data_IF_056991114354
#
_entry.id   IF_056991114354
#
_cell.length_a   1.000
_cell.length_b   1.000
_cell.length_c   1.000
_cell.angle_alpha   90.00
_cell.angle_beta   90.00
_cell.angle_gamma   90.00
#
_symmetry.space_group_name_H-M   'P 1'
#
loop_
_entity.id
_entity.type
_entity.pdbx_description
1 polymer ?
#
# COMPACT_ATOMS: atom_id res chain seq x y z
N UNK A 1 -54.69 -80.29 2.58
CA UNK A 1 -54.64 -79.66 3.76
C UNK A 1 -53.01 -78.82 3.46
N UNK A 2 -52.72 -77.51 3.59
CA UNK A 2 -51.93 -76.63 2.46
C UNK A 2 -50.73 -76.66 2.54
N UNK A 3 -50.25 -76.54 1.35
CA UNK A 3 -48.93 -76.47 0.89
C UNK A 3 -48.21 -75.00 1.18
N UNK A 4 -47.27 -75.25 2.32
CA UNK A 4 -46.95 -74.07 2.61
C UNK A 4 -45.68 -73.19 1.70
N UNK A 5 -46.15 -73.40 0.57
CA UNK A 5 -44.77 -72.55 -0.32
C UNK A 5 -45.31 -71.67 -1.31
N UNK A 6 -44.60 -70.32 -1.98
CA UNK A 6 -44.68 -69.33 -2.47
C UNK A 6 -45.04 -68.09 -1.30
N UNK A 7 -44.19 -67.79 -0.47
CA UNK A 7 -43.68 -65.98 -0.66
C UNK A 7 -42.45 -66.07 -1.30
N UNK A 8 -42.08 -65.08 -2.43
CA UNK A 8 -41.34 -65.14 -3.06
C UNK A 8 -40.51 -63.42 -2.05
N UNK A 9 -39.67 -64.30 -1.58
CA UNK A 9 -38.85 -63.13 -0.61
C UNK A 9 -38.24 -62.01 -1.83
N UNK A 10 -39.30 -61.33 -2.39
CA UNK A 10 -38.51 -59.78 -2.68
C UNK A 10 -37.75 -59.07 -1.85
N UNK A 11 -36.53 -59.61 -1.89
CA UNK A 11 -35.35 -58.89 -1.69
C UNK A 11 -35.18 -57.97 -2.91
N UNK A 12 -35.85 -56.99 -2.46
CA UNK A 12 -35.43 -55.50 -3.48
C UNK A 12 -34.12 -54.75 -3.42
N UNK A 13 -33.36 -55.98 -3.97
CA UNK A 13 -31.90 -55.06 -3.78
C UNK A 13 -32.06 -54.16 -4.11
N UNK A 14 -32.19 -52.81 -3.79
CA UNK A 14 -31.42 -51.64 -3.98
C UNK A 14 -29.86 -51.57 -4.47
N UNK A 15 -30.12 -51.53 -5.71
CA UNK A 15 -28.68 -51.47 -6.48
C UNK A 15 -28.21 -50.44 -5.90
N UNK A 16 -27.41 -50.19 -4.76
CA UNK A 16 -26.70 -48.97 -4.31
C UNK A 16 -25.87 -48.71 -6.05
N UNK A 17 -26.48 -47.40 -6.54
CA UNK A 17 -25.60 -47.00 -7.93
C UNK A 17 -24.34 -46.91 -6.94
N UNK A 18 -23.61 -47.16 -8.16
CA UNK A 18 -21.95 -47.89 -7.71
C UNK A 18 -21.49 -46.20 -7.61
N UNK A 19 -21.22 -46.06 -6.46
CA UNK A 19 -20.21 -44.97 -5.96
C UNK A 19 -19.28 -44.51 -7.13
N UNK A 20 -19.45 -43.36 -7.36
CA UNK A 20 -18.94 -42.45 -8.69
C UNK A 20 -17.40 -42.62 -8.90
N UNK A 21 -16.84 -43.86 -9.06
CA UNK A 21 -15.50 -44.25 -8.94
C UNK A 21 -15.03 -43.27 -10.75
N UNK A 22 -14.61 -42.47 -10.16
CA UNK A 22 -13.80 -41.75 -11.61
C UNK A 22 -12.28 -42.17 -11.59
N UNK A 23 -11.68 -43.11 -12.37
CA UNK A 23 -10.45 -43.57 -12.63
C UNK A 23 -9.86 -42.04 -13.43
N UNK A 24 -8.99 -41.05 -12.60
CA UNK A 24 -8.79 -39.70 -13.30
C UNK A 24 -8.13 -38.71 -12.16
N UNK A 25 -7.02 -38.51 -12.55
CA UNK A 25 -5.60 -38.06 -11.86
C UNK A 25 -6.17 -35.95 -11.28
N UNK A 26 -7.42 -36.15 -10.32
CA UNK A 26 -7.17 -34.89 -9.06
C UNK A 26 -7.94 -34.08 -10.06
N UNK A 27 -7.71 -32.62 -9.60
CA UNK A 27 -7.86 -31.59 -9.84
C UNK A 27 -7.72 -30.61 -10.88
N UNK A 28 -5.83 -31.53 -11.43
CA UNK A 28 -5.36 -31.48 -13.18
C UNK A 28 -6.03 -31.89 -13.56
N UNK A 29 -7.08 -32.72 -13.86
CA UNK A 29 -7.10 -33.45 -15.12
C UNK A 29 -9.21 -33.14 -15.17
N UNK A 30 -9.73 -32.18 -14.23
CA UNK A 30 -10.62 -30.95 -14.30
C UNK A 30 -10.69 -29.96 -15.00
N UNK A 31 -9.36 -29.09 -14.93
CA UNK A 31 -8.37 -28.59 -15.59
C UNK A 31 -8.74 -28.21 -16.92
N UNK A 32 -7.99 -29.91 -17.39
CA UNK A 32 -7.78 -30.39 -18.52
C UNK A 32 -8.57 -30.32 -19.66
N UNK A 33 -10.13 -30.74 -18.97
CA UNK A 33 -10.99 -31.12 -19.73
C UNK A 33 -11.96 -29.78 -19.80
N UNK A 34 -11.89 -28.78 -19.03
CA UNK A 34 -12.90 -27.41 -18.58
C UNK A 34 -12.93 -27.05 -20.15
N UNK A 35 -13.77 -26.27 -20.39
CA UNK A 35 -14.50 -25.51 -21.69
C UNK A 35 -13.67 -24.28 -21.71
N UNK A 36 -13.24 -23.76 -22.84
CA UNK A 36 -12.69 -23.12 -23.07
C UNK A 36 -12.42 -21.83 -22.17
N UNK A 37 -13.68 -20.72 -22.55
CA UNK A 37 -13.82 -20.53 -21.38
C UNK A 37 -13.59 -20.42 -20.12
N UNK A 38 -13.42 -21.15 -19.25
CA UNK A 38 -13.17 -21.47 -18.08
C UNK A 38 -11.80 -21.81 -17.81
N UNK A 39 -11.27 -22.15 -18.80
CA UNK A 39 -9.86 -22.30 -18.87
C UNK A 39 -9.32 -20.76 -18.74
N UNK A 40 -9.76 -20.17 -19.85
CA UNK A 40 -9.49 -18.48 -19.84
C UNK A 40 -9.82 -17.99 -18.31
N UNK A 41 -11.02 -18.32 -17.33
CA UNK A 41 -10.82 -17.27 -16.67
C UNK A 41 -9.90 -18.11 -15.25
N UNK A 42 -9.53 -19.37 -14.96
CA UNK A 42 -8.75 -19.97 -14.37
C UNK A 42 -7.07 -19.34 -14.36
N UNK A 43 -6.63 -19.26 -15.79
CA UNK A 43 -6.14 -18.66 -16.38
C UNK A 43 -5.42 -17.21 -15.64
N UNK A 44 -6.35 -16.10 -15.56
CA UNK A 44 -6.37 -15.12 -15.70
C UNK A 44 -6.62 -14.75 -14.08
N UNK A 45 -7.14 -15.51 -13.32
CA UNK A 45 -7.15 -16.01 -11.38
C UNK A 45 -5.55 -16.10 -11.14
N UNK A 46 -5.00 -17.02 -11.76
CA UNK A 46 -3.85 -17.75 -11.87
C UNK A 46 -2.91 -16.32 -11.85
N UNK A 47 -2.90 -15.59 -12.90
CA UNK A 47 -2.11 -14.16 -12.99
C UNK A 47 -2.26 -12.99 -12.44
N UNK A 48 -3.36 -12.87 -11.80
CA UNK A 48 -3.65 -11.79 -10.74
C UNK A 48 -3.23 -12.36 -9.41
N UNK A 49 -3.52 -13.99 -8.79
CA UNK A 49 -2.55 -14.23 -7.74
C UNK A 49 -1.15 -14.61 -8.34
N UNK A 50 -0.30 -14.42 -9.03
CA UNK A 50 0.84 -14.36 -8.88
C UNK A 50 1.32 -12.82 -8.89
N UNK A 51 0.72 -12.15 -9.80
CA UNK A 51 1.00 -10.57 -8.99
C UNK A 51 0.76 -10.16 -7.97
N UNK A 52 -0.75 -10.40 -7.37
CA UNK A 52 -0.63 -10.03 -6.00
C UNK A 52 0.78 -10.53 -4.82
N UNK A 53 1.23 -11.91 -5.24
CA UNK A 53 2.32 -12.31 -4.25
C UNK A 53 3.15 -11.43 -4.54
N UNK A 54 4.02 -11.07 -5.81
CA UNK A 54 5.03 -10.38 -6.25
C UNK A 54 4.72 -8.74 -5.38
N UNK A 55 3.90 -8.49 -5.87
CA UNK A 55 3.37 -7.01 -5.42
C UNK A 55 3.44 -6.98 -3.61
N UNK A 56 3.07 -8.03 -3.43
CA UNK A 56 3.41 -8.41 -1.17
C UNK A 56 4.63 -8.15 -1.08
N UNK A 57 5.75 -9.47 -1.72
CA UNK A 57 6.96 -9.45 -1.70
C UNK A 57 8.10 -8.33 -1.61
N UNK A 58 7.38 -7.43 -2.68
CA UNK A 58 8.27 -6.27 -3.18
C UNK A 58 7.98 -5.04 -2.07
N UNK A 59 6.47 -5.00 -1.42
CA UNK A 59 6.19 -3.79 -0.51
C UNK A 59 6.84 -4.35 0.48
N UNK A 60 6.71 -5.81 0.99
CA UNK A 60 7.72 -6.28 2.19
C UNK A 60 8.90 -5.85 2.97
N UNK A 61 9.65 -5.86 1.17
CA UNK A 61 10.90 -5.25 1.42
C UNK A 61 10.96 -3.79 1.41
N UNK A 62 10.26 -3.21 0.84
CA UNK A 62 10.20 -1.53 0.70
C UNK A 62 9.84 -1.04 2.17
N UNK A 63 8.68 -1.95 2.70
CA UNK A 63 8.40 -1.19 3.64
C UNK A 63 9.23 -1.04 5.15
N UNK A 64 9.61 -2.68 5.19
CA UNK A 64 11.35 -2.70 6.05
C UNK A 64 12.54 -2.28 6.31
N UNK A 65 12.71 -1.77 4.57
CA UNK A 65 13.73 -1.01 4.72
C UNK A 65 13.68 0.50 4.93
N UNK A 66 12.41 1.01 4.33
CA UNK A 66 12.07 2.58 4.69
C UNK A 66 11.68 2.47 6.32
N UNK A 67 11.17 1.47 7.31
CA UNK A 67 11.57 1.99 8.56
C UNK A 67 12.86 2.07 8.99
N UNK A 68 13.25 0.74 8.87
CA UNK A 68 14.65 1.23 9.10
C UNK A 68 15.42 2.04 9.09
N UNK A 69 15.70 2.65 7.70
CA UNK A 69 16.16 3.84 7.47
C UNK A 69 15.74 5.06 7.97
N UNK A 70 14.22 5.25 8.24
CA UNK A 70 14.04 6.11 9.13
C UNK A 70 14.28 6.26 10.32
N UNK A 71 14.20 4.87 11.30
CA UNK A 71 14.60 5.30 12.60
C UNK A 71 15.67 5.97 12.45
N UNK A 72 16.76 5.10 11.55
CA UNK A 72 18.42 5.45 11.37
C UNK A 72 18.74 7.24 11.69
N UNK A 73 17.69 7.95 10.30
CA UNK A 73 17.86 9.19 10.22
C UNK A 73 17.13 9.75 11.58
N UNK A 74 16.01 9.13 11.85
CA UNK A 74 15.45 10.19 13.29
C UNK A 74 16.40 10.37 14.20
N UNK A 75 16.90 9.23 14.74
CA UNK A 75 17.91 8.91 15.96
C UNK A 75 19.30 10.34 15.74
N UNK A 76 19.94 10.14 14.10
CA UNK A 76 20.42 11.22 13.85
C UNK A 76 19.93 12.37 14.01
N UNK A 77 18.92 12.92 13.65
CA UNK A 77 18.24 14.25 14.05
C UNK A 77 18.32 14.69 15.34
N UNK A 78 18.08 13.58 16.03
CA UNK A 78 17.69 13.81 17.70
C UNK A 78 19.79 14.31 18.33
N UNK A 79 20.40 13.66 17.48
CA UNK A 79 21.97 13.85 18.28
C UNK A 79 22.60 14.97 17.57
N UNK A 80 22.17 15.51 16.50
CA UNK A 80 22.79 16.13 15.75
C UNK A 80 22.50 17.55 15.92
N UNK A 81 23.04 18.55 16.40
CA UNK A 81 22.69 19.99 16.69
C UNK A 81 22.94 20.63 14.70
N UNK A 82 23.62 20.19 13.90
CA UNK A 82 24.28 20.88 13.06
C UNK A 82 23.44 20.02 11.44
N UNK A 83 22.49 20.56 10.75
CA UNK A 83 21.62 20.58 9.86
C UNK A 83 22.46 20.45 8.66
N UNK A 84 23.67 20.89 8.30
CA UNK A 84 24.03 20.64 6.79
C UNK A 84 24.92 19.72 6.94
N UNK A 85 25.13 19.18 7.74
CA UNK A 85 25.66 17.15 8.49
C UNK A 85 24.76 16.72 8.07
N UNK A 86 23.72 17.01 8.83
CA UNK A 86 22.41 15.93 8.86
C UNK A 86 21.39 15.54 7.61
N UNK A 87 21.87 16.57 6.07
CA UNK A 87 21.56 17.28 5.37
C UNK A 87 22.78 16.22 4.53
N UNK A 88 23.96 15.95 4.76
CA UNK A 88 24.44 15.32 3.81
C UNK A 88 24.43 13.58 4.56
N UNK A 89 24.35 13.42 5.38
CA UNK A 89 23.87 12.34 6.12
C UNK A 89 23.03 11.08 5.11
N UNK A 90 21.31 12.43 5.51
CA UNK A 90 20.31 11.86 4.95
C UNK A 90 20.31 11.66 3.63
N UNK A 91 21.46 11.98 2.74
CA UNK A 91 21.85 11.54 1.14
C UNK A 91 21.49 9.89 1.26
N UNK A 92 22.76 9.53 1.97
CA UNK A 92 22.92 8.00 2.03
C UNK A 92 21.42 7.22 2.39
N UNK A 93 20.20 7.85 3.08
CA UNK A 93 19.27 6.67 3.48
C UNK A 93 18.06 7.33 2.23
N UNK A 94 17.77 6.61 1.21
CA UNK A 94 17.03 7.32 0.54
C UNK A 94 15.80 6.53 0.30
N UNK A 95 15.65 5.55 1.09
CA UNK A 95 14.36 4.64 1.84
C UNK A 95 13.75 5.14 2.64
N UNK A 96 14.26 6.15 3.42
CA UNK A 96 13.73 6.67 4.14
C UNK A 96 13.12 8.17 4.80
N UNK A 97 11.54 7.61 4.50
CA UNK A 97 10.68 8.84 4.66
C UNK A 97 10.87 10.13 5.05
N UNK A 98 11.36 10.18 6.50
CA UNK A 98 11.99 11.00 7.30
C UNK A 98 12.39 11.73 6.81
N UNK A 99 13.93 11.33 5.92
CA UNK A 99 14.84 11.81 5.10
C UNK A 99 14.29 12.56 4.23
N UNK A 100 13.53 12.16 3.55
CA UNK A 100 12.82 12.96 2.18
C UNK A 100 12.54 14.28 2.36
N UNK A 101 11.13 14.48 3.41
CA UNK A 101 10.54 14.72 4.35
C UNK A 101 11.56 16.67 4.98
N UNK A 102 12.48 15.75 5.55
CA UNK A 102 13.85 16.73 5.96
C UNK A 102 14.33 17.28 4.34
N UNK A 103 15.11 16.47 3.74
CA UNK A 103 15.66 17.26 2.96
C UNK A 103 14.73 18.17 2.07
N UNK A 104 13.78 17.59 1.55
CA UNK A 104 12.51 19.14 0.85
C UNK A 104 12.45 20.44 2.11
N UNK A 105 12.56 20.15 2.76
CA UNK A 105 12.13 21.50 3.97
C UNK A 105 13.46 22.30 4.16
N UNK A 106 14.79 21.87 4.65
CA UNK A 106 16.07 21.90 4.45
C UNK A 106 16.60 22.71 3.20
N UNK A 107 16.22 22.40 1.81
CA UNK A 107 16.89 22.64 1.08
C UNK A 107 16.09 24.28 0.40
N UNK A 108 15.07 24.08 0.95
CA UNK A 108 13.67 25.35 0.63
C UNK A 108 14.17 26.61 2.07
N UNK A 109 14.04 25.95 2.93
CA UNK A 109 14.64 26.61 4.28
C UNK A 109 16.04 27.72 3.94
N UNK A 110 17.38 26.77 3.47
CA UNK A 110 18.67 27.19 2.90
C UNK A 110 18.58 28.07 2.30
N UNK A 111 17.71 28.15 0.94
CA UNK A 111 17.14 29.04 0.38
C UNK A 111 16.47 30.71 0.51
N UNK A 112 15.72 30.28 1.43
CA UNK A 112 14.39 31.60 1.66
C UNK A 112 15.54 32.16 2.72
N UNK A 113 16.03 32.02 3.81
CA UNK A 113 16.87 32.49 4.78
C UNK A 113 18.17 32.64 4.20
N UNK A 114 18.95 32.70 3.57
CA UNK A 114 20.06 33.64 2.61
C UNK A 114 19.33 34.82 1.90
N UNK A 115 18.06 34.61 1.29
CA UNK A 115 17.27 35.72 0.76
C UNK A 115 17.18 36.84 2.02
N UNK A 116 16.59 36.12 3.40
CA UNK A 116 16.14 37.21 4.40
C UNK A 116 17.32 37.88 5.00
N UNK A 117 18.80 37.43 4.98
CA UNK A 117 19.67 37.37 5.79
C UNK A 117 20.21 38.90 4.67
N UNK A 118 19.84 38.94 2.91
CA UNK A 118 20.40 40.07 2.57
C UNK A 118 19.45 41.22 2.36
N UNK A 119 18.43 41.03 2.44
CA UNK A 119 17.38 41.97 3.09
C UNK A 119 17.62 42.97 4.43
N UNK A 120 17.30 44.48 4.35
CA UNK A 120 17.29 45.32 5.42
C UNK A 120 16.52 44.75 6.07
N UNK A 121 17.27 44.35 7.58
CA UNK A 121 16.35 44.26 8.85
C UNK A 121 15.51 45.43 9.54
N UNK A 122 14.55 45.52 8.47
CA UNK A 122 13.05 46.75 9.04
C UNK A 122 12.37 46.08 9.56
N UNK A 123 11.15 46.74 9.84
CA UNK A 123 9.94 46.03 10.87
C UNK A 123 9.41 45.10 10.18
N UNK A 124 9.06 44.89 8.28
CA UNK A 124 9.14 43.24 7.87
C UNK A 124 9.88 42.01 7.98
N UNK A 125 10.78 42.05 8.70
CA UNK A 125 11.74 40.68 8.90
C UNK A 125 11.14 39.60 9.28
N UNK A 126 9.73 39.93 10.80
CA UNK A 126 8.96 38.76 10.72
C UNK A 126 8.05 38.36 10.03
N UNK A 127 6.99 39.22 9.06
CA UNK A 127 6.35 38.52 8.32
C UNK A 127 6.81 38.01 7.29
N UNK A 128 8.14 38.56 6.50
CA UNK A 128 9.17 37.59 6.05
C UNK A 128 9.40 36.00 6.31
N UNK A 129 9.71 36.10 7.55
CA UNK A 129 9.79 34.71 8.01
C UNK A 129 8.94 33.83 7.88
N UNK A 130 7.43 34.71 8.83
CA UNK A 130 6.49 33.44 8.95
C UNK A 130 6.08 33.03 7.31
N UNK A 131 6.25 34.01 6.18
CA UNK A 131 5.91 33.49 5.20
C UNK A 131 6.86 32.42 5.04
N UNK A 132 8.48 33.20 5.25
CA UNK A 132 9.57 31.64 4.45
C UNK A 132 9.12 30.27 5.12
N UNK A 133 8.44 29.80 6.48
CA UNK A 133 8.11 29.17 7.67
C UNK A 133 7.23 28.48 7.05
N UNK A 134 6.05 28.92 6.62
CA UNK A 134 4.69 28.70 5.46
C UNK A 134 5.19 28.20 4.59
N UNK A 135 6.22 28.75 3.54
CA UNK A 135 6.74 27.86 2.41
C UNK A 135 7.50 26.84 2.40
N UNK A 136 8.38 26.47 3.65
CA UNK A 136 8.80 25.56 4.10
C UNK A 136 7.56 24.23 4.21
N UNK A 137 6.78 24.60 5.28
CA UNK A 137 6.03 23.87 5.35
C UNK A 137 4.53 23.37 4.78
N UNK A 138 4.70 23.84 3.49
CA UNK A 138 4.25 23.75 2.30
C UNK A 138 4.67 22.62 1.58
N UNK A 139 6.06 23.00 1.51
CA UNK A 139 7.01 22.40 0.85
C UNK A 139 7.11 20.90 1.52
N UNK A 140 7.32 20.29 2.71
CA UNK A 140 7.18 19.49 2.89
C UNK A 140 6.04 18.84 3.26
N UNK A 141 4.42 19.68 3.19
CA UNK A 141 3.83 18.91 2.96
C UNK A 141 3.18 18.15 1.17
N UNK A 142 3.64 18.92 0.54
CA UNK A 142 4.10 18.49 -0.59
C UNK A 142 5.19 17.25 -1.07
N UNK A 143 5.61 16.88 -0.19
CA UNK A 143 6.70 16.08 -0.52
C UNK A 143 6.21 14.70 0.46
N UNK A 144 5.55 15.00 1.57
CA UNK A 144 4.56 13.90 2.37
C UNK A 144 4.07 13.11 0.75
N UNK A 145 2.78 14.11 0.27
CA UNK A 145 1.67 13.26 -0.75
C UNK A 145 2.57 12.79 -1.90
N UNK A 146 4.02 13.06 -1.99
CA UNK A 146 4.84 12.46 -2.77
C UNK A 146 4.98 10.94 -2.26
N UNK A 147 5.87 11.19 -1.25
CA UNK A 147 6.24 9.89 -0.14
C UNK A 147 5.35 9.15 -0.18
N UNK A 148 3.71 9.46 0.14
CA UNK A 148 2.44 9.00 0.24
C UNK A 148 2.59 7.93 -1.38
N UNK A 149 1.89 8.79 -2.29
CA UNK A 149 2.05 8.02 -3.94
C UNK A 149 3.24 7.31 -3.82
N UNK A 150 4.29 7.23 -3.61
CA UNK A 150 5.55 5.77 -3.86
C UNK A 150 4.87 4.98 -2.99
N UNK A 151 4.78 4.99 -1.42
CA UNK A 151 4.60 3.70 -0.99
C UNK A 151 2.89 3.47 -1.10
N UNK A 152 2.05 4.04 -1.96
CA UNK A 152 0.69 3.40 -2.43
C UNK A 152 1.06 2.54 -3.48
N UNK A 153 1.75 2.98 -4.12
CA UNK A 153 1.75 2.65 -5.75
C UNK A 153 1.99 0.91 -5.69
N UNK A 154 0.89 0.40 -6.56
CA UNK A 154 0.41 -0.85 -6.83
C UNK A 154 -0.45 -1.69 -5.54
N UNK A 155 -0.85 -0.60 -4.30
CA UNK A 155 -1.76 -1.11 -3.46
C UNK A 155 -3.41 -0.92 -4.47
N UNK A 156 -3.46 -0.33 -5.42
CA UNK A 156 -4.92 -0.18 -6.34
C UNK A 156 -5.26 -1.52 -7.24
N UNK A 157 -4.03 -2.46 -7.19
CA UNK A 157 -4.10 -3.60 -7.84
C UNK A 157 -4.63 -4.52 -7.00
N UNK A 158 -3.90 -4.78 -5.98
CA UNK A 158 -4.49 -5.60 -4.67
C UNK A 158 -5.99 -5.46 -4.37
N UNK A 159 -6.48 -3.90 -4.14
CA UNK A 159 -7.57 -3.95 -3.84
C UNK A 159 -8.33 -4.19 -5.38
N UNK A 160 -8.14 -3.99 -6.40
CA UNK A 160 -9.32 -4.43 -7.37
C UNK A 160 -9.30 -6.16 -7.34
N UNK A 161 -8.12 -6.38 -7.30
CA UNK A 161 -8.07 -8.39 -7.40
C UNK A 161 -8.99 -8.94 -6.26
N UNK A 162 -8.45 -7.97 -5.54
CA UNK A 162 -9.52 -8.43 -3.99
C UNK A 162 -10.94 -8.53 -4.09
N UNK A 163 -11.35 -7.35 -4.59
CA UNK A 163 -12.80 -6.92 -4.98
C UNK A 163 -13.31 -7.93 -5.89
N UNK A 164 -12.44 -7.48 -7.08
CA UNK A 164 -13.00 -8.79 -8.67
C UNK A 164 -12.45 -9.94 -8.65
N UNK A 165 -11.64 -10.78 -8.36
CA UNK A 165 -11.45 -12.20 -8.43
C UNK A 165 -12.68 -12.97 -7.38
N UNK A 166 -13.61 -13.12 -6.91
CA UNK A 166 -14.17 -12.97 -6.63
C UNK A 166 -15.61 -13.67 -7.52
N UNK A 167 -15.75 -12.17 -7.85
CA UNK A 167 -17.17 -12.20 -8.97
C UNK A 167 -16.47 -12.65 -10.85
N UNK A 168 -15.08 -12.65 -10.84
CA UNK A 168 -14.69 -13.50 -11.72
C UNK A 168 -14.95 -15.12 -11.90
N UNK A 169 -14.33 -15.18 -10.31
CA UNK A 169 -14.80 -16.73 -10.27
C UNK A 169 -16.08 -17.32 -10.67
N UNK A 170 -16.88 -16.76 -10.06
CA UNK A 170 -18.54 -16.91 -9.72
C UNK A 170 -18.86 -16.72 -11.72
N UNK A 171 -18.37 -15.89 -12.50
CA UNK A 171 -18.59 -15.88 -13.57
C UNK A 171 -18.42 -17.20 -14.26
N UNK A 172 -16.99 -17.39 -13.87
CA UNK A 172 -17.20 -18.97 -14.57
C UNK A 172 -17.65 -20.36 -14.04
N UNK A 173 -18.52 -20.14 -12.80
CA UNK A 173 -19.52 -21.07 -12.09
C UNK A 173 -20.39 -21.03 -13.00
N UNK A 174 -20.91 -19.88 -13.42
CA UNK A 174 -22.52 -19.82 -14.00
C UNK A 174 -22.19 -20.22 -15.79
N UNK A 175 -20.83 -19.94 -16.10
CA UNK A 175 -20.53 -19.97 -17.52
C UNK A 175 -21.05 -21.31 -17.25
N UNK A 176 -19.91 -22.44 -16.72
CA UNK A 176 -19.80 -23.62 -16.22
C UNK A 176 -21.26 -24.93 -16.59
N UNK A 177 -22.04 -24.11 -15.51
CA UNK A 177 -23.20 -24.66 -14.90
C UNK A 177 -24.55 -24.74 -16.20
N UNK A 178 -24.38 -23.20 -17.07
CA UNK A 178 -24.96 -23.19 -18.39
C UNK A 178 -25.02 -24.09 -19.46
N UNK A 179 -23.61 -24.13 -19.70
CA UNK A 179 -22.59 -24.94 -20.65
C UNK A 179 -23.21 -26.47 -20.28
N UNK A 180 -22.85 -26.94 -18.74
CA UNK A 180 -23.75 -28.19 -18.47
C UNK A 180 -25.16 -28.53 -18.82
N UNK A 181 -26.32 -27.54 -18.95
CA UNK A 181 -27.43 -27.72 -18.92
C UNK A 181 -27.77 -27.55 -20.09
N UNK A 182 -26.74 -26.92 -21.12
CA UNK A 182 -26.78 -26.74 -22.31
C UNK A 182 -26.91 -28.08 -23.21
N UNK A 183 -25.95 -28.97 -22.62
CA UNK A 183 -25.50 -30.41 -23.46
C UNK A 183 -26.91 -31.19 -22.94
N UNK A 184 -27.26 -31.28 -21.49
CA UNK A 184 -28.63 -31.84 -21.22
C UNK A 184 -29.68 -31.80 -22.48
N UNK A 185 -30.34 -30.47 -22.87
CA UNK A 185 -31.03 -30.23 -23.72
C UNK A 185 -30.90 -30.72 -25.08
N UNK A 186 -29.40 -30.85 -25.13
CA UNK A 186 -29.05 -30.84 -26.61
C UNK A 186 -28.92 -32.90 -26.39
N UNK A 187 -28.98 -33.26 -25.76
CA UNK A 187 -29.08 -34.52 -25.41
C UNK A 187 -30.03 -36.00 -25.46
N UNK A 188 -31.15 -34.57 -24.86
CA UNK A 188 -32.28 -35.27 -24.31
C UNK A 188 -32.79 -35.91 -23.68
N UNK A 189 -31.59 -36.09 -22.54
CA UNK A 189 -31.42 -37.14 -21.73
C UNK A 189 -30.66 -36.64 -20.46
N UNK A 190 -31.32 -36.51 -19.21
CA UNK A 190 -31.01 -35.81 -17.96
C UNK A 190 -30.29 -36.84 -17.05
N UNK A 191 -28.39 -37.24 -17.94
CA UNK A 191 -27.62 -38.10 -17.14
C UNK A 191 -26.84 -37.72 -16.19
N UNK A 192 -26.78 -37.59 -15.23
CA UNK A 192 -25.55 -37.33 -14.11
C UNK A 192 -24.14 -37.52 -14.08
N UNK A 193 -23.80 -38.70 -15.03
CA UNK A 193 -22.47 -38.65 -15.03
C UNK A 193 -21.99 -37.67 -16.30
N UNK A 194 -23.24 -36.89 -17.18
CA UNK A 194 -22.79 -36.25 -18.01
C UNK A 194 -22.49 -34.90 -17.85
N UNK A 195 -22.60 -34.40 -16.66
CA UNK A 195 -23.09 -33.08 -16.72
C UNK A 195 -22.19 -32.68 -15.04
N UNK A 196 -22.02 -33.84 -14.24
CA UNK A 196 -21.29 -33.43 -12.93
C UNK A 196 -19.62 -33.13 -13.18
N UNK A 197 -18.83 -33.76 -14.13
CA UNK A 197 -17.67 -32.83 -14.97
C UNK A 197 -18.08 -31.34 -14.82
N UNK A 198 -18.51 -31.29 -15.94
CA UNK A 198 -18.67 -29.54 -16.42
C UNK A 198 -19.08 -29.04 -15.05
N UNK A 199 -19.99 -29.61 -13.98
CA UNK A 199 -20.44 -28.44 -13.03
C UNK A 199 -19.19 -28.58 -12.08
N UNK A 200 -18.60 -29.82 -12.04
CA UNK A 200 -17.27 -29.86 -10.91
C UNK A 200 -16.02 -28.95 -11.19
N UNK A 201 -15.99 -29.12 -12.13
CA UNK A 201 -15.04 -27.97 -13.19
C UNK A 201 -15.24 -26.44 -12.79
N UNK A 202 -16.52 -25.84 -13.24
CA UNK A 202 -17.16 -24.55 -12.93
C UNK A 202 -17.06 -24.53 -11.00
N UNK A 203 -17.36 -25.44 -10.28
CA UNK A 203 -16.78 -25.03 -8.57
C UNK A 203 -15.59 -24.47 -8.80
N UNK A 204 -14.40 -25.32 -9.00
CA UNK A 204 -13.09 -24.85 -8.97
C UNK A 204 -12.81 -23.44 -9.15
N UNK A 205 -13.44 -22.89 -10.39
CA UNK A 205 -12.77 -21.63 -10.91
C UNK A 205 -13.57 -20.76 -9.64
N UNK A 206 -14.74 -20.96 -8.83
CA UNK A 206 -15.03 -20.28 -7.86
C UNK A 206 -14.04 -20.22 -6.61
N UNK A 207 -13.49 -21.52 -6.16
CA UNK A 207 -12.43 -22.07 -5.23
C UNK A 207 -10.83 -21.42 -5.72
N UNK A 208 -10.85 -20.96 -7.08
CA UNK A 208 -9.50 -20.09 -7.40
C UNK A 208 -9.51 -19.12 -6.56
N UNK A 209 -10.91 -18.47 -7.31
CA UNK A 209 -11.30 -16.71 -7.47
C UNK A 209 -10.79 -16.58 -5.99
N UNK A 210 -12.02 -17.26 -5.10
CA UNK A 210 -11.49 -17.29 -3.39
C UNK A 210 -9.87 -17.13 -2.93
N UNK A 211 -9.75 -18.08 -3.33
CA UNK A 211 -7.72 -18.10 -2.96
C UNK A 211 -6.86 -17.43 -3.76
N UNK A 212 -7.52 -16.37 -5.05
CA UNK A 212 -6.72 -15.25 -5.54
C UNK A 212 -7.51 -13.92 -4.64
N UNK A 213 -8.06 -13.77 -4.10
CA UNK A 213 -8.87 -12.58 -3.84
C UNK A 213 -8.63 -12.28 -2.15
N UNK A 214 -8.74 -13.28 -1.17
CA UNK A 214 -7.93 -13.40 -0.06
C UNK A 214 -6.80 -13.01 0.68
N UNK A 215 -5.61 -13.78 -0.16
CA UNK A 215 -4.59 -12.86 -0.03
C UNK A 215 -4.60 -11.28 -0.29
N UNK A 216 -5.22 -10.69 -1.35
CA UNK A 216 -5.09 -9.37 -1.90
C UNK A 216 -5.48 -8.53 -1.32
N UNK A 217 -7.16 -9.19 -0.30
CA UNK A 217 -7.57 -8.18 0.86
C UNK A 217 -6.37 -7.86 1.68
N UNK A 218 -5.74 -9.65 2.46
CA UNK A 218 -4.97 -8.92 3.36
C UNK A 218 -4.18 -8.50 3.54
N UNK A 219 -3.26 -8.43 2.39
CA UNK A 219 -2.20 -7.71 1.78
C UNK A 219 -2.47 -6.29 1.47
N UNK A 220 -3.76 -5.67 0.94
CA UNK A 220 -4.08 -4.34 0.93
C UNK A 220 -4.16 -3.53 2.55
N UNK A 221 -5.12 -4.61 3.02
CA UNK A 221 -5.15 -3.68 4.31
C UNK A 221 -4.13 -4.13 5.28
N UNK A 222 -3.57 -4.98 5.22
CA UNK A 222 -1.99 -4.48 5.93
C UNK A 222 -1.16 -3.14 5.35
N UNK A 223 -0.62 -3.31 4.27
CA UNK A 223 -0.13 -2.02 3.41
C UNK A 223 -0.79 -0.83 3.74
N UNK A 224 -1.91 -0.75 2.94
CA UNK A 224 -2.82 1.13 3.24
C UNK A 224 -2.50 1.35 5.00
N UNK A 225 -2.98 0.21 5.90
CA UNK A 225 -2.85 0.49 7.16
C UNK A 225 -1.24 1.19 7.98
N UNK A 226 -0.32 0.31 7.46
CA UNK A 226 1.03 0.58 7.26
C UNK A 226 1.48 1.93 6.88
N UNK A 227 0.86 2.41 5.87
CA UNK A 227 1.16 3.94 4.79
C UNK A 227 0.89 4.75 5.79
N UNK A 228 -0.72 4.86 6.15
CA UNK A 228 -1.16 5.55 7.39
C UNK A 228 -0.46 5.68 8.42
N UNK A 229 -0.20 4.79 9.10
CA UNK A 229 1.02 4.74 10.10
C UNK A 229 1.90 5.69 9.90
N UNK A 230 2.76 5.51 8.71
CA UNK A 230 4.10 6.60 7.95
C UNK A 230 3.50 7.97 7.83
N UNK A 231 2.50 8.31 7.46
CA UNK A 231 1.84 9.41 7.39
C UNK A 231 2.08 10.37 8.53
N UNK A 232 1.26 9.71 9.34
CA UNK A 232 1.32 9.96 10.55
C UNK A 232 2.95 10.16 11.06
N UNK A 233 3.72 9.33 11.25
CA UNK A 233 4.83 9.96 11.81
C UNK A 233 5.90 11.55 10.54
N UNK A 234 5.67 11.06 9.23
CA UNK A 234 6.09 12.19 8.38
C UNK A 234 5.52 13.49 9.29
N UNK A 235 4.06 13.57 9.16
CA UNK A 235 3.65 14.84 10.22
C UNK A 235 4.18 15.16 11.27
N UNK A 236 4.05 14.46 12.26
CA UNK A 236 4.76 14.98 13.44
C UNK A 236 6.06 15.07 12.99
N UNK A 237 7.23 14.28 12.35
CA UNK A 237 8.16 15.05 12.22
C UNK A 237 8.35 16.30 11.43
N UNK A 238 7.45 16.93 10.75
CA UNK A 238 7.56 18.28 9.86
C UNK A 238 7.04 19.15 10.74
N UNK A 239 6.01 18.60 11.91
CA UNK A 239 5.81 19.71 12.59
C UNK A 239 6.81 19.97 13.91
N UNK A 240 7.48 19.13 13.99
CA UNK A 240 8.60 18.91 15.02
C UNK A 240 9.77 19.92 14.57
N UNK A 241 9.75 19.37 13.49
CA UNK A 241 11.38 20.26 12.62
C UNK A 241 10.88 22.06 12.02
N UNK A 242 9.60 22.10 11.94
CA UNK A 242 9.13 23.74 12.22
C UNK A 242 8.97 24.18 13.16
N UNK A 243 8.50 23.27 14.26
CA UNK A 243 8.69 23.93 15.54
C UNK A 243 10.00 24.55 15.94
N UNK A 244 11.40 23.51 15.67
CA UNK A 244 12.56 23.37 16.01
C UNK A 244 13.16 24.70 15.30
N UNK A 245 12.68 25.45 13.45
CA UNK A 245 13.17 25.68 12.86
C UNK A 245 12.70 27.17 13.51
N UNK A 246 11.54 27.39 13.56
CA UNK A 246 10.44 28.83 14.41
C UNK A 246 11.55 28.95 15.32
N UNK A 247 11.92 28.49 16.21
CA UNK A 247 12.96 28.57 17.65
C UNK A 247 13.93 28.83 17.37
N UNK A 248 14.62 28.05 16.68
CA UNK A 248 15.95 28.75 16.36
C UNK A 248 16.23 30.86 15.78
N UNK A 249 14.94 30.42 14.65
CA UNK A 249 14.94 32.09 14.07
C UNK A 249 14.35 33.04 15.49
N UNK A 250 13.44 32.74 16.62
CA UNK A 250 13.00 33.67 17.26
C UNK A 250 14.12 33.64 18.15
N UNK A 251 15.10 32.96 18.52
CA UNK A 251 16.22 32.86 19.20
C UNK A 251 17.52 34.19 18.52
N UNK A 252 17.64 33.50 16.94
CA UNK A 252 18.60 34.44 16.84
C UNK A 252 17.92 36.12 16.55
N UNK A 253 17.01 36.35 16.37
CA UNK A 253 16.33 37.23 16.07
C UNK A 253 16.15 38.30 17.45
N UNK A 254 16.32 37.52 18.57
CA UNK A 254 15.98 38.07 20.30
C UNK A 254 17.49 38.66 20.42
N UNK A 255 18.15 37.55 20.23
CA UNK A 255 19.76 37.63 20.37
C UNK A 255 20.19 39.24 19.76
N UNK A 256 19.70 39.15 17.95
CA UNK A 256 20.29 39.95 17.13
C UNK A 256 19.77 41.69 17.76
N UNK A 257 18.39 41.87 18.37
CA UNK A 257 17.76 42.79 18.69
C UNK A 257 18.43 43.70 19.76
N UNK A 258 18.68 42.13 20.85
CA UNK A 258 19.80 42.65 22.54
C UNK A 258 21.11 43.46 22.01
N UNK A 259 21.84 42.47 21.44
CA UNK A 259 23.11 42.88 20.53
C UNK A 259 22.85 44.43 20.16
N UNK A 260 22.08 44.82 19.14
CA UNK A 260 21.98 46.00 18.48
C UNK A 260 21.85 47.49 19.42
N UNK A 261 21.03 46.89 20.61
CA UNK A 261 21.12 47.58 21.73
C UNK A 261 21.48 47.98 22.86
N UNK A 262 22.27 47.00 22.53
CA UNK A 262 23.76 47.10 23.56
C UNK A 262 25.11 47.79 22.69
N UNK A 263 25.12 47.75 21.46
CA UNK A 263 25.86 48.66 20.97
C UNK A 263 25.91 49.94 21.47
N UNK A 264 26.73 50.37 21.89
CA UNK A 264 26.91 52.28 22.48
C UNK A 264 26.73 53.30 21.20
N UNK A 265 25.61 53.74 21.16
CA UNK A 265 25.57 54.85 20.65
C UNK A 265 26.13 56.03 21.44
N UNK A 266 27.68 56.21 21.18
CA UNK A 266 28.72 57.16 21.88
C UNK A 266 30.15 56.92 21.35
N UNK A 267 30.30 57.33 20.52
CA UNK A 267 31.83 57.63 19.90
C UNK A 267 31.25 58.58 18.66
N UNK A 268 30.81 59.84 18.72
CA UNK A 268 30.56 60.63 17.72
C UNK A 268 30.14 62.45 18.83
N UNK A 269 31.16 62.12 19.83
CA UNK A 269 31.15 63.53 20.08
C UNK A 269 32.66 63.86 20.67
N UNK A 270 33.20 65.15 19.76
CA UNK A 270 34.78 65.51 19.73
C UNK A 270 35.48 65.61 19.13
N UNK A 271 35.52 65.73 18.05
CA UNK A 271 36.57 66.73 17.34
C UNK A 271 35.61 68.03 16.64
N UNK A 272 35.83 68.98 17.82
CA UNK A 272 35.68 70.26 17.86
C UNK A 272 37.40 70.97 18.36
N UNK A 273 37.50 71.60 17.56
CA UNK A 273 38.49 72.89 17.99
C UNK A 273 40.44 72.51 18.19
N UNK A 274 41.07 73.08 17.22
CA UNK A 274 42.40 73.02 16.93
C UNK A 274 43.16 73.56 15.96
#
# INVERSE_FOLDING_TARGET
>A
MMNLALLPTVLTTVALASPYQRAGNGVSDMIRHAGPLVKVVLLLLLVMSLVCWGIALVKWRLFRRAEKQSEQFYELYRQKKNFANLYRESQLLDESYLAQVFRSGYVEWSRLSKTLEVGNPGEGALNGVEDALETVERTMEGSMLLERRRLERFLPFLATTGNTAPFIGLFGTVWGIMTSFQEIGLKGAANLAVVAPGISEALVATAVGLTAAIPAVVFYNHFINKVQGIDGQMRYFASDFYSLMKREWMRRSYYGARAAEESPAGERTGIASG
#
